data_IF_028554581865
#
_entry.id   IF_028554581865
#
_cell.length_a   1.000
_cell.length_b   1.000
_cell.length_c   1.000
_cell.angle_alpha   90.00
_cell.angle_beta   90.00
_cell.angle_gamma   90.00
#
_symmetry.space_group_name_H-M   'P 1'
#
loop_
_entity.id
_entity.type
_entity.pdbx_description
1 polymer ?
#
# COMPACT_ATOMS: atom_id res chain seq x y z
N UNK A 1 -8.03 7.96 14.98
CA UNK A 1 -7.15 8.98 15.60
C UNK A 1 -8.28 10.23 14.42
N UNK A 2 -8.41 11.51 15.13
CA UNK A 2 -9.19 12.49 14.30
C UNK A 2 -8.21 13.14 13.46
N UNK A 3 -9.03 13.96 12.75
CA UNK A 3 -8.14 14.91 11.51
C UNK A 3 -7.23 16.01 11.87
N UNK A 4 -7.30 16.25 13.05
CA UNK A 4 -6.42 16.87 13.63
C UNK A 4 -4.76 16.75 13.98
N UNK A 5 -5.45 15.05 14.83
CA UNK A 5 -3.98 14.77 15.09
C UNK A 5 -3.31 13.95 14.00
N UNK A 6 -4.04 13.73 13.33
CA UNK A 6 -3.05 13.10 11.98
C UNK A 6 -2.40 14.66 11.45
N UNK A 7 -3.09 15.68 10.93
CA UNK A 7 -2.57 16.70 10.61
C UNK A 7 -1.23 17.18 11.77
N UNK A 8 -1.20 16.94 12.89
CA UNK A 8 -0.50 17.60 13.49
C UNK A 8 0.91 16.70 13.80
N UNK A 9 0.53 15.30 13.70
CA UNK A 9 1.59 14.00 13.40
C UNK A 9 2.57 14.91 11.67
N UNK A 10 1.71 14.83 11.23
CA UNK A 10 2.15 15.19 9.68
C UNK A 10 3.48 16.26 9.83
N UNK A 11 2.30 17.39 10.86
CA UNK A 11 4.09 18.95 10.94
C UNK A 11 4.51 18.09 11.48
N UNK A 12 4.81 17.51 12.58
CA UNK A 12 5.83 17.82 13.23
C UNK A 12 6.65 16.71 12.40
N UNK A 13 6.57 15.42 11.69
CA UNK A 13 7.35 14.81 10.65
C UNK A 13 8.07 15.71 9.82
N UNK A 14 7.18 16.77 9.32
CA UNK A 14 8.16 17.74 8.48
C UNK A 14 9.10 18.34 9.11
N UNK A 15 8.59 18.41 10.22
CA UNK A 15 10.21 19.43 11.28
C UNK A 15 11.07 18.32 11.24
N UNK A 16 10.91 17.27 11.59
CA UNK A 16 12.07 16.18 12.06
C UNK A 16 11.77 14.76 12.08
N UNK A 17 12.15 14.39 11.10
CA UNK A 17 12.05 13.40 10.31
C UNK A 17 12.61 11.81 11.55
N UNK A 18 12.05 11.58 12.50
CA UNK A 18 12.44 10.80 13.25
C UNK A 18 11.71 9.31 13.17
N UNK A 19 12.29 8.26 13.57
CA UNK A 19 11.93 6.93 12.94
C UNK A 19 10.64 6.68 14.06
N UNK A 20 10.41 7.52 15.29
CA UNK A 20 9.32 7.28 16.19
C UNK A 20 8.20 7.94 15.51
N UNK A 21 8.29 9.01 14.68
CA UNK A 21 7.22 9.96 13.98
C UNK A 21 6.45 9.18 12.79
N UNK A 22 7.74 8.60 11.99
CA UNK A 22 7.35 7.86 10.37
C UNK A 22 6.64 6.50 11.39
N UNK A 23 6.86 5.93 12.11
CA UNK A 23 6.26 4.45 12.70
C UNK A 23 4.81 4.98 12.93
N UNK A 24 4.64 6.16 13.76
CA UNK A 24 3.12 6.84 14.38
C UNK A 24 2.46 6.55 13.10
N UNK A 25 3.11 7.08 11.97
CA UNK A 25 2.23 7.74 10.75
C UNK A 25 2.10 6.22 9.95
N UNK A 26 3.32 5.61 10.12
CA UNK A 26 2.72 4.01 9.26
C UNK A 26 1.66 3.26 10.00
N UNK A 27 1.30 3.64 11.37
CA UNK A 27 0.70 2.67 12.24
C UNK A 27 -0.80 3.23 11.95
N UNK A 28 -0.73 4.44 11.59
CA UNK A 28 -1.80 5.68 11.23
C UNK A 28 -2.64 5.00 9.94
N UNK A 29 -2.29 4.92 9.32
CA UNK A 29 -2.68 4.62 7.91
C UNK A 29 -2.20 3.11 7.63
N UNK A 30 -2.15 2.45 8.25
CA UNK A 30 -2.33 0.94 8.36
C UNK A 30 -3.40 0.24 7.56
N UNK A 31 -4.84 1.07 8.51
CA UNK A 31 -5.96 0.64 7.77
C UNK A 31 -6.19 0.77 6.14
N UNK A 32 -5.61 1.53 5.35
CA UNK A 32 -5.34 1.99 4.27
C UNK A 32 -4.98 0.78 3.41
N UNK A 33 -3.78 0.51 4.12
CA UNK A 33 -2.87 -1.17 3.46
C UNK A 33 -4.31 -2.23 3.06
N UNK A 34 -4.52 -2.17 4.54
CA UNK A 34 -5.76 -3.54 4.43
C UNK A 34 -6.94 -2.95 3.43
N UNK A 35 -7.64 -1.81 3.18
CA UNK A 35 -8.64 -1.85 1.83
C UNK A 35 -8.03 -1.94 0.77
N UNK A 36 -6.78 -1.53 0.54
CA UNK A 36 -6.13 -2.09 -0.90
C UNK A 36 -6.15 -3.22 -0.98
N UNK A 37 -5.26 -4.01 -0.35
CA UNK A 37 -4.90 -4.97 0.11
C UNK A 37 -6.25 -6.34 0.10
N UNK A 38 -7.18 -5.63 0.48
CA UNK A 38 -8.54 -6.68 0.50
C UNK A 38 -9.44 -6.57 -0.89
N UNK A 39 -8.92 -5.15 -1.38
CA UNK A 39 -10.02 -5.39 -2.87
C UNK A 39 -9.22 -5.82 -4.02
N UNK A 40 -7.77 -5.73 -3.98
CA UNK A 40 -6.93 -6.46 -4.55
C UNK A 40 -7.03 -8.07 -4.60
N UNK A 41 -7.14 -8.80 -3.03
CA UNK A 41 -7.85 -9.86 -2.87
C UNK A 41 -8.74 -10.33 -3.76
N UNK A 42 -9.62 -9.58 -3.69
CA UNK A 42 -11.29 -10.19 -4.70
C UNK A 42 -10.50 -10.25 -6.35
N UNK A 43 -9.76 -9.50 -6.33
CA UNK A 43 -9.57 -9.02 -7.74
C UNK A 43 -8.60 -10.41 -8.47
N UNK A 44 -7.64 -11.00 -7.75
CA UNK A 44 -6.22 -11.68 -7.33
C UNK A 44 -6.73 -13.45 -7.31
N UNK A 45 -8.10 -12.99 -6.46
CA UNK A 45 -8.00 -14.52 -6.14
C UNK A 45 -7.52 -15.22 -4.73
N UNK A 46 -7.84 -16.85 -4.74
CA UNK A 46 -7.32 -17.03 -3.35
C UNK A 46 -6.03 -17.73 -3.54
N UNK A 47 -5.29 -17.25 -5.26
CA UNK A 47 -4.03 -18.10 -5.19
C UNK A 47 -2.91 -17.18 -4.06
N UNK A 48 -3.21 -15.98 -3.97
CA UNK A 48 -2.30 -15.17 -3.29
C UNK A 48 -3.21 -14.82 -1.61
N UNK A 49 -2.32 -15.14 -0.59
CA UNK A 49 -2.87 -14.78 0.74
C UNK A 49 -3.10 -13.56 1.01
N UNK A 50 -4.68 -12.99 1.89
CA UNK A 50 -4.67 -11.46 2.16
C UNK A 50 -3.26 -11.08 2.72
N UNK A 51 -3.03 -12.06 4.01
CA UNK A 51 -1.92 -11.22 5.02
C UNK A 51 -0.78 -10.84 4.17
N UNK A 52 -0.08 -12.03 3.04
CA UNK A 52 1.06 -11.37 2.09
C UNK A 52 0.71 -10.27 0.79
N UNK A 53 -0.69 -9.77 0.94
CA UNK A 53 -0.77 -8.30 0.20
C UNK A 53 -0.69 -7.37 0.96
N UNK A 54 -0.99 -7.45 2.23
CA UNK A 54 -0.60 -6.29 3.22
C UNK A 54 0.51 -6.36 3.72
N UNK A 55 1.55 -6.87 3.67
CA UNK A 55 2.88 -7.04 4.20
C UNK A 55 3.50 -6.29 2.43
N UNK A 56 3.17 -6.90 1.38
CA UNK A 56 3.30 -6.28 0.60
C UNK A 56 2.89 -4.95 0.18
N UNK A 57 1.84 -4.45 0.61
CA UNK A 57 1.17 -3.30 0.66
C UNK A 57 1.98 -1.87 1.55
N UNK A 58 2.50 -2.70 2.71
CA UNK A 58 3.24 -1.79 3.97
C UNK A 58 4.19 -1.05 3.37
N UNK A 59 5.04 -2.22 2.37
CA UNK A 59 6.40 -1.28 1.92
C UNK A 59 6.14 0.22 0.93
N UNK A 60 4.55 -0.18 -0.09
CA UNK A 60 4.38 0.69 -0.71
C UNK A 60 3.66 2.18 0.21
N UNK A 61 3.46 1.52 1.79
CA UNK A 61 3.02 2.73 2.07
C UNK A 61 4.44 3.50 2.82
N UNK A 62 5.15 2.72 3.10
CA UNK A 62 6.30 3.02 3.91
C UNK A 62 6.78 4.32 2.43
N UNK A 63 6.91 3.75 1.60
CA UNK A 63 7.72 4.09 0.24
C UNK A 63 6.67 5.67 0.28
N UNK A 64 5.52 5.80 0.27
CA UNK A 64 4.75 6.83 0.26
C UNK A 64 4.74 8.00 1.03
N UNK A 65 5.15 7.31 2.73
CA UNK A 65 5.22 8.46 3.94
C UNK A 65 6.87 9.05 3.21
N UNK A 66 7.71 8.44 2.65
CA UNK A 66 9.08 8.49 2.38
C UNK A 66 8.98 10.04 1.43
N UNK A 67 8.36 9.65 0.42
CA UNK A 67 8.37 10.29 -0.65
C UNK A 67 7.50 11.56 -0.86
N UNK A 68 6.37 11.41 -0.04
CA UNK A 68 4.94 12.30 -0.26
C UNK A 68 5.66 14.06 -0.23
N UNK A 69 5.17 14.73 -1.16
CA UNK A 69 5.21 16.11 -1.36
C UNK A 69 4.22 17.00 -0.60
N UNK A 70 4.43 17.76 0.02
CA UNK A 70 3.25 18.26 0.92
C UNK A 70 2.95 19.60 0.20
N UNK A 71 3.84 19.79 -0.87
CA UNK A 71 3.42 20.98 -1.73
C UNK A 71 2.68 20.84 -3.34
N UNK A 72 2.45 19.76 -3.50
CA UNK A 72 1.89 19.20 -4.33
C UNK A 72 0.31 19.40 -4.73
N UNK A 73 -0.01 19.64 -3.62
CA UNK A 73 -1.88 19.56 -3.59
C UNK A 73 -2.63 18.05 -3.77
N UNK A 74 -1.93 17.31 -3.56
CA UNK A 74 -2.61 15.83 -3.59
C UNK A 74 -2.97 15.41 -2.06
N UNK A 75 -3.45 14.58 -1.71
CA UNK A 75 -4.07 14.11 -0.42
C UNK A 75 -2.85 13.22 -0.77
N UNK A 76 -2.06 12.67 0.63
CA UNK A 76 -1.44 11.58 1.03
C UNK A 76 -2.04 10.14 1.00
N UNK A 77 -3.53 9.98 1.11
CA UNK A 77 -4.18 8.83 0.89
C UNK A 77 -4.49 8.58 0.11
N UNK A 78 -4.77 9.64 -1.01
CA UNK A 78 -5.20 9.73 -2.37
C UNK A 78 -3.32 9.23 -3.15
N UNK A 79 -2.41 9.40 -2.82
CA UNK A 79 -1.06 9.32 -3.05
C UNK A 79 -1.07 7.83 -2.79
N UNK A 80 -0.68 7.42 -1.32
CA UNK A 80 -0.36 6.14 -1.02
C UNK A 80 -1.27 5.23 -1.37
N UNK A 81 -2.50 5.37 -1.39
CA UNK A 81 -3.30 4.00 -2.45
C UNK A 81 -2.57 3.71 -3.40
N UNK A 82 -2.49 4.65 -4.84
CA UNK A 82 -1.45 4.27 -5.52
C UNK A 82 -0.10 3.42 -5.60
N UNK A 83 0.52 3.68 -4.15
CA UNK A 83 1.86 3.16 -4.26
C UNK A 83 1.95 2.01 -3.66
N UNK A 84 0.68 1.99 -2.54
CA UNK A 84 0.64 0.21 -2.06
C UNK A 84 -0.06 -0.26 -3.01
N UNK A 85 -0.87 0.12 -4.00
CA UNK A 85 -1.68 -1.32 -5.33
C UNK A 85 -0.19 -1.38 -5.52
N UNK A 86 0.63 -0.28 -6.28
CA UNK A 86 2.08 -0.50 -6.86
C UNK A 86 2.58 -1.20 -6.46
N UNK A 87 2.93 -1.51 -5.44
CA UNK A 87 4.09 -2.17 -4.32
C UNK A 87 3.31 -4.03 -4.60
N UNK A 88 1.89 -4.05 -4.16
CA UNK A 88 1.78 -4.85 -4.05
C UNK A 88 1.90 -6.01 -5.71
N UNK A 89 1.16 -5.16 -6.80
CA UNK A 89 1.32 -5.51 -8.05
C UNK A 89 2.66 -5.88 -8.67
N UNK A 90 3.44 -5.29 -8.10
CA UNK A 90 4.84 -5.47 -8.55
C UNK A 90 5.48 -6.83 -7.88
N UNK A 91 5.12 -6.87 -6.47
CA UNK A 91 5.57 -8.22 -6.15
C UNK A 91 4.95 -9.36 -6.73
N UNK A 92 3.68 -9.21 -6.60
CA UNK A 92 3.18 -10.39 -7.88
C UNK A 92 3.75 -10.97 -8.91
N UNK A 93 4.11 -9.62 -9.51
CA UNK A 93 4.69 -10.05 -10.81
C UNK A 93 6.51 -10.94 -11.02
N UNK A 94 6.74 -10.05 -9.48
CA UNK A 94 8.31 -10.51 -9.33
C UNK A 94 8.11 -12.35 -9.19
N UNK A 95 6.72 -12.56 -8.67
CA UNK A 95 7.01 -13.86 -8.01
C UNK A 95 6.53 -15.02 -9.24
N UNK A 96 6.09 -14.22 -10.44
CA UNK A 96 5.47 -14.67 -11.69
C UNK A 96 3.89 -15.39 -11.54
N UNK A 97 3.29 -14.97 -10.75
CA UNK A 97 2.10 -14.82 -10.08
C UNK A 97 1.02 -14.35 -11.57
N UNK A 98 0.02 -15.29 -11.88
CA UNK A 98 -0.20 -15.09 -13.66
C UNK A 98 -2.18 -15.00 -12.67
N UNK A 99 -3.15 -13.80 -13.13
CA UNK A 99 -4.34 -14.03 -12.26
C UNK A 99 -5.46 -15.09 -13.10
N UNK A 100 -6.03 -15.91 -12.47
CA UNK A 100 -6.64 -17.10 -12.36
C UNK A 100 -7.27 -17.35 -13.74
N UNK A 101 -7.66 -16.12 -14.41
CA UNK A 101 -8.35 -16.28 -15.56
C UNK A 101 -7.27 -16.75 -16.92
N UNK A 102 -6.30 -15.76 -16.62
CA UNK A 102 -5.22 -15.91 -17.32
C UNK A 102 -4.54 -17.79 -17.56
N UNK A 103 -4.14 -18.24 -16.19
CA UNK A 103 -3.96 -19.32 -15.83
C UNK A 103 -4.31 -20.28 -16.08
N UNK A 104 -5.54 -20.37 -16.14
CA UNK A 104 -6.78 -21.15 -17.06
C UNK A 104 -6.29 -20.94 -18.53
N UNK A 105 -6.66 -19.92 -19.10
CA UNK A 105 -6.49 -19.78 -20.58
C UNK A 105 -4.85 -20.59 -21.55
N UNK A 106 -3.60 -20.65 -20.27
CA UNK A 106 -2.65 -21.28 -20.38
C UNK A 106 -2.96 -22.88 -20.31
N UNK A 107 -3.19 -23.07 -19.87
CA UNK A 107 -4.00 -24.94 -19.61
C UNK A 107 -4.24 -24.90 -20.32
N UNK A 108 -5.46 -24.01 -21.03
CA UNK A 108 -6.18 -24.92 -22.31
C UNK A 108 -5.28 -24.73 -23.49
N UNK A 109 -4.23 -24.08 -23.63
CA UNK A 109 -3.10 -23.80 -24.59
C UNK A 109 -1.95 -25.21 -24.47
N UNK A 110 -1.69 -25.34 -23.27
CA UNK A 110 -0.45 -26.48 -22.84
C UNK A 110 -1.92 -27.80 -23.59
#
# INVERSE_FOLDING_TARGET
MSTVDKQKLWDEYRKKRTPELREKIIIEYAGLVKVVAGRLSIYLGYNVEYDDLVGYGTFGLIDAIDKYDFDKGVKFETYASVRIRGAILDQIRKMDWIPRTLRQKQKKVD
#
